data_IF_761928486890
#
_entry.id   IF_761928486890
#
_cell.length_a   1.000
_cell.length_b   1.000
_cell.length_c   1.000
_cell.angle_alpha   90.00
_cell.angle_beta   90.00
_cell.angle_gamma   90.00
#
_symmetry.space_group_name_H-M   'P 1'
#
loop_
_entity.id
_entity.type
_entity.pdbx_description
1 polymer ?
#
# COMPACT_ATOMS: atom_id res chain seq x y z
N UNK A 1 25.64 -7.70 6.35
CA UNK A 1 26.66 -6.78 6.35
C UNK A 1 26.20 -5.40 6.65
N UNK A 2 26.58 -4.55 7.15
CA UNK A 2 25.32 -2.88 7.78
C UNK A 2 25.25 -2.38 6.59
N UNK A 3 26.31 -2.23 5.37
CA UNK A 3 25.92 -2.10 4.07
C UNK A 3 24.79 -2.38 3.26
N UNK A 4 24.18 -3.97 3.72
CA UNK A 4 23.43 -4.64 2.70
C UNK A 4 21.60 -3.92 4.12
N UNK A 5 21.87 -3.76 5.14
CA UNK A 5 20.93 -3.07 5.99
C UNK A 5 20.56 -1.54 6.09
N UNK A 6 21.64 -0.81 5.69
CA UNK A 6 21.81 0.60 5.21
C UNK A 6 21.04 1.12 4.12
N UNK A 7 20.90 -0.21 2.60
CA UNK A 7 20.33 -0.22 1.46
C UNK A 7 19.09 -0.53 1.76
N UNK A 8 18.90 -1.51 2.71
CA UNK A 8 17.47 -2.10 2.83
C UNK A 8 17.00 -0.73 3.63
N UNK A 9 17.63 -0.10 4.29
CA UNK A 9 16.70 0.81 5.19
C UNK A 9 16.40 2.37 4.19
N UNK A 10 17.26 2.49 3.39
CA UNK A 10 17.19 3.22 2.24
C UNK A 10 15.69 3.72 0.88
N UNK A 11 15.68 1.76 1.16
CA UNK A 11 14.41 1.93 -0.45
C UNK A 11 13.36 1.60 0.55
N UNK A 12 13.56 1.55 1.95
CA UNK A 12 12.24 1.70 2.72
C UNK A 12 11.60 2.71 2.59
N UNK A 13 12.55 3.95 3.22
CA UNK A 13 12.21 5.50 3.51
C UNK A 13 12.07 5.86 1.99
N UNK A 14 12.58 5.38 0.57
CA UNK A 14 12.11 5.71 -0.67
C UNK A 14 10.75 5.46 -0.94
N UNK A 15 10.31 4.05 -0.62
CA UNK A 15 8.81 3.81 -0.64
C UNK A 15 7.91 4.92 -0.34
N UNK A 16 8.01 5.14 1.49
CA UNK A 16 7.57 5.61 2.33
C UNK A 16 7.66 7.17 1.57
N UNK A 17 8.59 7.62 1.31
CA UNK A 17 8.38 9.35 0.85
C UNK A 17 7.51 9.34 -0.25
N UNK A 18 7.20 8.40 -1.23
CA UNK A 18 6.89 8.17 -2.51
C UNK A 18 5.15 8.21 -2.48
N UNK A 19 4.86 7.62 -0.78
CA UNK A 19 3.44 7.07 -0.33
C UNK A 19 3.08 8.66 0.46
N UNK A 20 3.48 8.92 0.63
CA UNK A 20 3.52 10.32 1.36
C UNK A 20 3.38 11.33 0.89
N UNK A 21 3.96 11.73 -0.23
CA UNK A 21 3.86 12.45 -1.51
C UNK A 21 2.68 12.27 -2.25
N UNK A 22 2.25 11.38 -2.91
CA UNK A 22 1.06 10.80 -3.50
C UNK A 22 -0.16 11.48 -2.76
N UNK A 23 -0.12 11.05 -1.05
CA UNK A 23 -1.34 10.89 -0.20
C UNK A 23 -1.20 12.82 -0.56
N UNK A 24 -0.62 13.52 -0.08
CA UNK A 24 -0.40 15.02 0.21
C UNK A 24 -1.06 15.86 -0.90
N UNK A 25 -0.83 15.17 -2.20
CA UNK A 25 -1.68 15.44 -3.54
C UNK A 25 -2.68 16.04 -3.27
N UNK A 26 -3.70 15.81 -2.41
CA UNK A 26 -4.96 15.80 -2.12
C UNK A 26 -5.39 16.91 -0.40
N UNK A 27 -3.89 16.96 -0.22
CA UNK A 27 -4.22 17.86 1.04
C UNK A 27 -2.79 17.40 1.96
N UNK A 28 -2.14 18.35 2.10
CA UNK A 28 -0.65 18.61 3.04
C UNK A 28 -1.35 18.38 4.58
N UNK A 29 -2.61 18.38 4.92
CA UNK A 29 -3.09 18.18 6.77
C UNK A 29 -3.46 17.28 7.13
N UNK A 30 -2.43 16.35 7.58
CA UNK A 30 -2.91 14.68 8.14
C UNK A 30 -3.82 15.44 9.06
N UNK A 31 -4.82 16.44 9.70
CA UNK A 31 -5.17 15.90 10.49
C UNK A 31 -7.18 15.91 9.77
N UNK A 32 -6.98 16.48 8.42
CA UNK A 32 -7.99 16.43 7.48
C UNK A 32 -7.83 15.09 6.63
N UNK A 33 -6.54 14.42 6.30
CA UNK A 33 -6.42 14.26 5.15
C UNK A 33 -5.81 12.55 5.79
N UNK A 34 -6.84 11.71 5.54
CA UNK A 34 -6.87 10.54 6.32
C UNK A 34 -5.76 9.68 6.27
N UNK A 35 -5.31 9.20 4.47
CA UNK A 35 -4.62 8.68 3.66
C UNK A 35 -2.99 9.32 3.87
N UNK A 36 -2.96 10.50 3.83
CA UNK A 36 -1.55 10.96 4.29
C UNK A 36 -1.31 10.72 5.79
N UNK A 37 -2.40 10.97 6.82
CA UNK A 37 -1.94 10.21 8.37
C UNK A 37 -1.12 8.98 8.59
N UNK A 38 -2.34 8.25 7.58
CA UNK A 38 -2.01 6.66 7.41
C UNK A 38 -0.29 6.54 6.82
N UNK A 39 -0.24 7.57 6.29
CA UNK A 39 1.41 7.37 5.09
C UNK A 39 2.69 7.60 5.86
N UNK A 40 2.08 8.92 6.92
CA UNK A 40 2.80 9.32 7.66
C UNK A 40 3.56 8.09 9.13
N UNK A 41 1.92 7.77 9.91
CA UNK A 41 2.51 6.60 10.89
C UNK A 41 2.61 5.33 10.55
N UNK A 42 3.26 4.97 9.52
CA UNK A 42 3.60 3.84 8.52
C UNK A 42 5.05 4.36 8.85
N UNK A 43 5.45 5.31 8.26
CA UNK A 43 6.85 5.91 7.71
C UNK A 43 7.44 6.45 8.93
N UNK A 44 6.76 6.35 10.25
CA UNK A 44 7.43 6.63 11.78
C UNK A 44 7.68 5.39 12.55
N UNK A 45 6.64 3.93 12.43
CA UNK A 45 7.07 3.17 12.51
C UNK A 45 8.14 2.25 12.19
N UNK A 46 8.43 2.78 10.53
CA UNK A 46 9.63 2.31 10.13
C UNK A 46 11.16 3.24 10.33
N UNK A 47 10.88 4.34 11.49
CA UNK A 47 11.64 5.23 12.21
C UNK A 47 12.73 5.71 10.96
N UNK A 48 11.40 6.40 9.86
CA UNK A 48 11.76 7.77 8.80
C UNK A 48 11.53 8.79 9.48
N UNK A 49 13.10 9.76 9.28
CA UNK A 49 13.35 11.07 9.70
C UNK A 49 12.09 11.95 9.77
N UNK A 50 11.95 12.79 10.67
CA UNK A 50 10.86 13.68 10.84
C UNK A 50 11.14 14.46 9.32
N UNK A 51 11.94 14.82 9.03
CA UNK A 51 12.29 16.02 7.76
C UNK A 51 12.55 15.37 6.40
N UNK A 52 12.35 13.80 6.45
CA UNK A 52 12.33 13.12 5.02
C UNK A 52 10.75 13.05 5.23
N UNK A 53 9.83 12.83 6.27
CA UNK A 53 8.52 13.07 5.80
C UNK A 53 8.08 14.51 5.45
N UNK A 54 8.93 15.63 6.03
CA UNK A 54 8.22 16.75 6.13
C UNK A 54 8.41 17.37 4.17
N UNK A 55 9.73 16.92 4.14
CA UNK A 55 10.08 16.68 2.47
C UNK A 55 8.80 16.29 1.93
N UNK A 56 8.72 15.29 1.68
CA UNK A 56 8.06 14.07 1.08
C UNK A 56 6.28 14.99 1.37
N UNK A 57 6.02 15.64 2.52
CA UNK A 57 4.79 16.35 1.96
C UNK A 57 4.91 17.27 1.39
N UNK A 58 5.93 18.59 1.79
CA UNK A 58 6.28 19.53 0.43
C UNK A 58 5.86 19.20 -1.28
N UNK A 59 6.89 17.75 -1.21
CA UNK A 59 7.16 17.86 -2.59
C UNK A 59 5.57 17.13 -3.41
N UNK A 60 4.75 16.50 -2.13
CA UNK A 60 2.87 15.91 -2.80
C UNK A 60 2.35 17.60 -3.14
N UNK A 61 2.71 18.26 -1.95
CA UNK A 61 1.86 19.69 -2.68
C UNK A 61 2.10 20.43 -3.44
N UNK A 62 3.69 20.01 -3.99
CA UNK A 62 3.78 21.04 -5.41
C UNK A 62 4.97 22.10 -4.72
N UNK A 63 5.23 22.34 -3.41
CA UNK A 63 6.06 23.21 -3.15
C UNK A 63 7.66 23.26 -3.48
N UNK A 64 8.12 21.91 -3.82
CA UNK A 64 9.36 21.82 -4.65
C UNK A 64 9.66 21.88 -5.44
N UNK A 65 8.41 21.84 -6.45
CA UNK A 65 8.61 21.91 -7.86
C UNK A 65 9.37 20.69 -8.81
N UNK A 66 9.20 20.44 -9.74
CA UNK A 66 9.71 18.91 -10.20
C UNK A 66 8.24 18.80 -11.10
N UNK A 67 8.56 16.72 -11.22
CA UNK A 67 7.94 15.72 -11.70
C UNK A 67 6.76 15.79 -10.14
N UNK A 68 5.90 15.58 -10.63
CA UNK A 68 4.52 14.87 -9.36
C UNK A 68 5.09 13.06 -9.53
N UNK A 69 4.77 12.70 -7.92
CA UNK A 69 4.82 11.36 -7.53
C UNK A 69 3.60 11.13 -8.51
N UNK A 70 3.40 9.72 -9.42
CA UNK A 70 2.06 9.24 -10.14
C UNK A 70 2.00 7.61 -9.31
N UNK A 71 0.82 7.46 -9.28
CA UNK A 71 0.44 5.80 -8.79
C UNK A 71 -0.05 5.28 -10.24
N UNK A 72 0.43 4.09 -10.54
CA UNK A 72 0.63 3.51 -11.66
C UNK A 72 -0.22 2.17 -11.79
N UNK A 73 -1.10 1.14 -12.53
CA UNK A 73 -1.24 0.33 -12.12
C UNK A 73 -1.06 -0.52 -13.18
N UNK A 74 -0.13 -1.69 -13.28
CA UNK A 74 0.11 -2.36 -14.56
C UNK A 74 0.05 -3.80 -14.39
N UNK A 75 -0.37 -4.69 -15.51
CA UNK A 75 -1.23 -6.20 -15.66
C UNK A 75 -0.13 -6.73 -16.23
N UNK A 76 0.13 -7.61 -15.70
CA UNK A 76 1.56 -8.65 -16.10
C UNK A 76 0.68 -10.44 -15.70
N UNK A 77 1.78 -10.94 -16.54
CA UNK A 77 2.43 -12.24 -16.72
C UNK A 77 3.22 -12.94 -16.90
N UNK A 78 3.16 -13.60 -15.32
CA UNK A 78 4.53 -13.98 -15.50
C UNK A 78 4.61 -15.78 -15.78
N UNK A 79 5.80 -16.55 -14.60
CA UNK A 79 6.01 -17.91 -14.96
C UNK A 79 5.01 -18.82 -15.08
N UNK A 80 4.15 -20.22 -15.36
CA UNK A 80 3.11 -20.73 -15.07
C UNK A 80 1.59 -19.90 -15.38
N UNK A 81 1.69 -19.25 -16.35
CA UNK A 81 0.65 -18.30 -16.22
C UNK A 81 0.39 -17.70 -14.86
N UNK A 82 1.36 -17.54 -14.30
CA UNK A 82 1.08 -16.35 -12.78
C UNK A 82 0.28 -15.02 -13.43
N UNK A 83 -0.78 -14.69 -12.52
CA UNK A 83 -1.17 -13.15 -12.58
C UNK A 83 -0.58 -12.24 -11.91
N UNK A 84 -0.24 -10.83 -12.29
CA UNK A 84 -0.16 -9.95 -11.62
C UNK A 84 -0.65 -8.49 -11.95
N UNK A 85 -0.70 -7.91 -10.59
CA UNK A 85 -1.22 -6.42 -10.45
C UNK A 85 0.07 -6.10 -9.56
N UNK A 86 0.59 -4.97 -11.00
CA UNK A 86 1.69 -4.24 -10.41
C UNK A 86 1.62 -2.66 -9.97
N UNK A 87 1.32 -2.39 -8.71
CA UNK A 87 1.47 -0.89 -8.54
C UNK A 87 2.81 -0.28 -8.33
N UNK A 88 2.76 0.66 -8.86
CA UNK A 88 3.69 1.61 -9.17
C UNK A 88 3.83 3.06 -8.60
N UNK A 89 4.93 3.59 -7.53
CA UNK A 89 4.53 5.11 -7.62
C UNK A 89 5.67 5.70 -8.52
N UNK A 90 5.68 6.60 -9.09
CA UNK A 90 6.90 7.27 -10.05
C UNK A 90 6.45 8.23 -10.53
N UNK A 91 7.75 9.16 -10.97
CA UNK A 91 7.59 10.56 -11.44
C UNK A 91 7.89 10.73 -13.03
N UNK A 92 8.19 9.21 -13.42
CA UNK A 92 9.16 8.89 -14.89
C UNK A 92 7.81 7.58 -15.32
N UNK A 93 6.77 8.07 -15.86
CA UNK A 93 6.12 6.35 -16.65
C UNK A 93 6.49 5.67 -17.46
N UNK A 94 7.62 6.41 -18.47
CA UNK A 94 7.95 5.88 -19.52
C UNK A 94 9.12 4.92 -19.02
N UNK A 95 10.09 5.28 -18.36
CA UNK A 95 10.91 4.46 -17.40
C UNK A 95 10.27 3.68 -16.96
N UNK A 96 9.38 3.60 -15.62
CA UNK A 96 8.82 2.56 -14.98
C UNK A 96 7.93 1.39 -15.71
N UNK A 97 7.38 1.93 -17.04
CA UNK A 97 6.94 1.02 -18.03
C UNK A 97 7.98 0.52 -18.62
N UNK A 98 9.36 0.91 -19.02
CA UNK A 98 10.36 0.03 -19.26
C UNK A 98 10.90 -1.07 -18.34
N UNK A 99 11.21 -0.86 -17.27
CA UNK A 99 11.41 -1.57 -16.23
C UNK A 99 10.68 -2.79 -15.67
N UNK A 100 9.13 -2.69 -15.76
CA UNK A 100 7.90 -3.67 -15.91
C UNK A 100 7.98 -4.59 -17.28
N UNK A 101 8.55 -4.23 -18.33
CA UNK A 101 8.76 -4.71 -19.56
C UNK A 101 9.89 -5.60 -19.26
N UNK A 102 10.72 -5.19 -18.90
CA UNK A 102 12.05 -6.19 -18.77
C UNK A 102 12.51 -7.31 -17.57
N UNK A 103 11.44 -6.74 -16.43
CA UNK A 103 11.47 -7.74 -15.18
C UNK A 103 10.74 -8.56 -15.96
N UNK A 104 9.76 -8.32 -16.10
CA UNK A 104 8.79 -9.51 -16.46
C UNK A 104 9.31 -10.28 -17.77
N UNK A 105 9.81 -9.87 -18.62
CA UNK A 105 10.83 -10.66 -20.05
C UNK A 105 12.24 -11.48 -19.35
N UNK A 106 12.76 -11.11 -17.94
CA UNK A 106 13.60 -11.80 -17.78
C UNK A 106 13.59 -12.90 -17.35
N UNK A 107 11.55 -13.20 -16.59
CA UNK A 107 11.32 -14.62 -16.27
C UNK A 107 10.83 -15.17 -17.39
N UNK A 108 10.54 -14.92 -18.22
CA UNK A 108 9.68 -15.08 -19.36
C UNK A 108 8.35 -14.85 -19.59
N UNK A 109 8.16 -13.87 -18.59
CA UNK A 109 6.34 -13.44 -18.31
C UNK A 109 6.49 -11.89 -19.63
N UNK A 110 5.24 -11.18 -19.27
CA UNK A 110 4.94 -9.92 -20.20
C UNK A 110 3.81 -9.38 -20.04
N UNK A 111 3.70 -8.23 -20.02
CA UNK A 111 2.75 -7.55 -19.63
C UNK A 111 1.16 -8.19 -20.74
N UNK A 112 0.41 -8.17 -19.55
CA UNK A 112 -0.84 -8.61 -20.46
C UNK A 112 -2.09 -8.16 -20.13
N UNK A 113 -3.30 -8.16 -20.53
CA UNK A 113 -4.85 -7.68 -20.07
C UNK A 113 -5.17 -8.79 -18.68
N UNK A 114 -5.24 -8.78 -17.45
CA UNK A 114 -5.35 -9.96 -16.33
C UNK A 114 -6.27 -8.78 -15.36
N UNK A 115 -6.56 -7.66 -15.44
CA UNK A 115 -7.33 -6.96 -14.25
C UNK A 115 -8.68 -8.03 -14.19
N UNK A 116 -9.51 -8.11 -15.35
CA UNK A 116 -10.45 -8.44 -14.80
C UNK A 116 -10.65 -9.49 -14.02
N UNK A 117 -9.50 -10.52 -13.79
CA UNK A 117 -9.63 -11.31 -12.55
C UNK A 117 -9.18 -10.99 -11.27
N UNK A 118 -9.54 -9.48 -11.60
CA UNK A 118 -9.30 -9.36 -9.16
C UNK A 118 -10.23 -8.01 -9.67
N UNK A 119 -10.43 -8.25 -8.18
CA UNK A 119 -11.26 -7.55 -7.17
C UNK A 119 -10.56 -6.39 -6.58
N UNK A 120 -10.99 -5.33 -6.62
CA UNK A 120 -10.19 -4.23 -5.37
C UNK A 120 -11.33 -4.17 -4.40
N UNK A 121 -10.25 -5.22 -2.92
CA UNK A 121 -10.92 -4.67 -1.90
C UNK A 121 -9.76 -4.57 -0.79
N UNK A 122 -10.46 -3.45 0.05
CA UNK A 122 -10.04 -3.56 1.36
C UNK A 122 -9.66 -4.81 2.67
N UNK A 123 -8.82 -4.64 3.10
CA UNK A 123 -8.45 -5.78 3.92
C UNK A 123 -8.09 -5.01 5.68
N UNK A 124 -8.82 -5.53 6.69
CA UNK A 124 -8.55 -5.40 7.59
C UNK A 124 -8.31 -6.35 8.50
N UNK A 125 -6.79 -6.96 8.90
CA UNK A 125 -6.06 -7.63 9.40
C UNK A 125 -6.95 -7.22 11.27
N UNK A 126 -7.02 -7.91 11.97
CA UNK A 126 -7.44 -7.84 13.81
C UNK A 126 -6.60 -9.28 14.33
N UNK A 127 -5.50 -8.91 15.17
CA UNK A 127 -4.65 -10.23 15.68
C UNK A 127 -5.77 -10.52 17.03
N UNK A 128 -5.45 -12.19 16.99
CA UNK A 128 -6.33 -13.03 18.32
C UNK A 128 -5.55 -12.11 19.79
N UNK A 129 -4.60 -11.65 20.13
CA UNK A 129 -4.17 -11.02 21.15
C UNK A 129 -5.20 -9.77 20.85
N UNK A 130 -5.03 -8.77 19.96
CA UNK A 130 -6.53 -7.70 20.12
C UNK A 130 -7.53 -8.17 20.00
N UNK A 131 -8.23 -9.43 19.55
CA UNK A 131 -9.44 -9.93 19.70
C UNK A 131 -9.92 -10.72 21.25
N UNK A 132 -8.97 -11.14 22.04
CA UNK A 132 -8.51 -11.28 23.19
C UNK A 132 -8.58 -10.26 24.28
N UNK A 133 -8.01 -9.08 23.97
CA UNK A 133 -7.79 -8.11 25.04
C UNK A 133 -9.29 -7.27 24.96
N UNK A 134 -9.87 -7.42 24.08
CA UNK A 134 -11.40 -6.82 23.65
C UNK A 134 -12.44 -7.41 24.36
N UNK A 135 -12.25 -8.93 24.81
CA UNK A 135 -13.37 -9.86 24.60
C UNK A 135 -14.34 -10.20 23.62
N UNK A 136 -13.72 -10.15 22.15
CA UNK A 136 -14.16 -9.80 20.68
C UNK A 136 -14.11 -11.32 20.37
N UNK A 137 -13.34 -12.36 21.20
CA UNK A 137 -13.10 -13.95 20.26
C UNK A 137 -14.49 -14.71 20.70
N UNK A 138 -14.79 -15.12 19.35
CA UNK A 138 -16.35 -15.79 18.61
C UNK A 138 -17.38 -14.73 19.47
N UNK A 139 -17.62 -13.40 19.11
CA UNK A 139 -18.12 -12.55 19.70
C UNK A 139 -19.43 -12.65 18.72
N UNK A 140 -20.68 -12.83 18.56
CA UNK A 140 -21.21 -12.84 17.20
C UNK A 140 -21.90 -11.11 16.87
N UNK A 141 -22.48 -10.45 18.37
CA UNK A 141 -22.31 -9.45 18.37
C UNK A 141 -21.49 -8.28 17.08
N UNK A 142 -20.39 -8.81 17.82
CA UNK A 142 -18.95 -7.80 16.93
C UNK A 142 -19.13 -7.93 15.33
N UNK A 143 -18.89 -9.22 15.35
CA UNK A 143 -19.17 -9.95 13.55
C UNK A 143 -20.68 -9.25 13.23
N UNK A 144 -21.53 -9.34 14.15
CA UNK A 144 -22.63 -8.12 13.00
C UNK A 144 -22.47 -7.23 13.18
N UNK A 145 -21.75 -5.67 13.57
CA UNK A 145 -21.74 -4.69 13.62
C UNK A 145 -20.43 -4.62 12.60
N UNK A 146 -19.59 -5.60 12.73
CA UNK A 146 -18.44 -5.52 11.51
C UNK A 146 -19.54 -5.75 9.73
N UNK A 147 -20.98 -6.21 9.47
CA UNK A 147 -21.34 -6.68 8.57
C UNK A 147 -22.39 -5.40 8.56
N UNK A 148 -22.75 -4.60 9.16
CA UNK A 148 -23.28 -3.58 9.27
C UNK A 148 -22.88 -2.67 8.99
N UNK A 149 -21.66 -2.83 9.23
CA UNK A 149 -20.77 -1.34 9.23
C UNK A 149 -19.94 -1.62 7.32
N UNK A 150 -20.80 -2.54 6.85
CA UNK A 150 -20.17 -2.97 5.33
C UNK A 150 -19.42 -4.56 4.85
N UNK A 151 -19.06 -4.54 5.84
CA UNK A 151 -17.90 -6.02 5.79
C UNK A 151 -18.73 -6.80 5.04
N UNK A 152 -17.93 -7.59 3.68
CA UNK A 152 -18.67 -8.33 2.92
C UNK A 152 -18.13 -9.57 3.23
N UNK A 153 -17.11 -9.80 3.72
CA UNK A 153 -16.42 -11.36 3.80
C UNK A 153 -15.61 -11.01 5.28
N UNK A 154 -15.90 -12.48 6.20
CA UNK A 154 -15.42 -12.58 7.32
C UNK A 154 -14.13 -13.81 7.41
N UNK A 155 -13.02 -13.70 7.32
CA UNK A 155 -12.13 -14.96 7.70
C UNK A 155 -11.30 -15.18 8.98
N UNK A 156 -11.59 -16.18 9.56
CA UNK A 156 -11.31 -16.62 10.52
C UNK A 156 -9.85 -17.45 10.26
N UNK A 157 -9.02 -17.62 9.96
CA UNK A 157 -7.61 -18.17 10.15
C UNK A 157 -6.32 -18.07 10.80
N UNK A 158 -6.18 -18.62 11.82
CA UNK A 158 -4.79 -18.91 12.33
C UNK A 158 -4.65 -17.76 13.52
N UNK A 159 -5.74 -17.58 14.28
CA UNK A 159 -5.48 -16.34 15.53
C UNK A 159 -5.52 -14.92 14.82
N UNK A 160 -6.34 -14.89 13.40
CA UNK A 160 -6.38 -13.73 13.01
C UNK A 160 -7.97 -13.58 12.02
N UNK A 161 -8.42 -12.53 12.75
CA UNK A 161 -10.06 -12.18 12.05
C UNK A 161 -9.63 -11.23 10.75
N UNK A 162 -9.64 -11.70 9.51
CA UNK A 162 -9.88 -11.09 8.28
C UNK A 162 -11.32 -10.28 7.90
N UNK A 163 -11.21 -9.13 7.71
CA UNK A 163 -12.62 -8.33 6.97
C UNK A 163 -12.38 -7.74 5.89
N UNK A 164 -12.89 -8.17 4.80
CA UNK A 164 -12.81 -7.70 3.19
C UNK A 164 -14.32 -7.04 3.29
N UNK A 165 -13.40 -6.08 2.88
CA UNK A 165 -15.24 -4.92 1.90
C UNK A 165 -14.73 -4.62 0.48
N UNK A 166 -15.78 -4.41 -0.28
CA UNK A 166 -15.32 -3.62 -1.73
C UNK A 166 -15.05 -1.90 -1.14
N UNK A 167 -14.11 -1.49 -2.58
CA UNK A 167 -13.59 0.06 -2.54
C UNK A 167 -14.40 0.51 -3.84
N UNK A 168 -14.86 1.08 -3.67
CA UNK A 168 -16.37 1.36 -5.10
C UNK A 168 -15.53 2.79 -5.25
#
# INVERSE_FOLDING_TARGET
>A
SKAIVDAKKGAIFTKYAKLISVAARKGSDPTINFSLRMAIDKAKSANMPKENVERAIKRGAGELGGAQIEELIYEGIGPAKSQFIIKCLTDNKNRTASEIRHILAEVGGSLGSVLWNFELKGVILISAEELKSKNLINNDDFELELIDAGIQNLVKENALLEARYYIG
#
